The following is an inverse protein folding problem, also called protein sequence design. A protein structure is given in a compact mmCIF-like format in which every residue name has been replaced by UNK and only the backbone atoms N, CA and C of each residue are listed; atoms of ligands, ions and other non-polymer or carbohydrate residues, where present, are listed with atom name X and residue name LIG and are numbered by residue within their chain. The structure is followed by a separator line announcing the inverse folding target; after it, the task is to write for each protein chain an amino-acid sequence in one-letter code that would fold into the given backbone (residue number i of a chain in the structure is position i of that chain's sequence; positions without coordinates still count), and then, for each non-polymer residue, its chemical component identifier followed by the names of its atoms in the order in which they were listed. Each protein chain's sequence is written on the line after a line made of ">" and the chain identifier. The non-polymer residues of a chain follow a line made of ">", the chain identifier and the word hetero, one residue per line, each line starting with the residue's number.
data_IF_868670224523
#
_entry.id   IF_868670224523
#
_cell.length_a   1.000
_cell.length_b   1.000
_cell.length_c   1.000
_cell.angle_alpha   90.00
_cell.angle_beta   90.00
_cell.angle_gamma   90.00
#
_symmetry.space_group_name_H-M   'P 1'
#
loop_
_entity.id
_entity.type
_entity.pdbx_description
1 polymer ?
#
# COMPACT_ATOMS: atom_id res chain seq x y z
N UNK A 1 -21.16 9.16 43.37
CA UNK A 1 -19.69 9.31 44.17
C UNK A 1 -18.89 8.16 42.61
N UNK A 2 -17.45 9.10 42.75
CA UNK A 2 -16.88 8.65 41.55
C UNK A 2 -16.14 7.85 41.50
N UNK A 3 -15.29 6.69 40.72
CA UNK A 3 -14.77 5.81 41.14
C UNK A 3 -13.36 6.36 42.06
N UNK A 4 -12.37 4.97 43.00
CA UNK A 4 -11.40 5.49 43.03
C UNK A 4 -9.76 5.79 42.02
N UNK A 5 -9.43 6.79 42.62
CA UNK A 5 -8.40 7.26 41.47
C UNK A 5 -7.43 6.48 40.80
N UNK A 6 -7.49 5.12 41.06
CA UNK A 6 -6.46 4.14 40.13
C UNK A 6 -7.43 3.16 39.65
N UNK A 7 -8.96 3.25 39.47
CA UNK A 7 -9.71 2.60 38.66
C UNK A 7 -9.83 3.27 37.51
N UNK A 8 -9.77 2.44 36.49
CA UNK A 8 -9.81 2.79 34.91
C UNK A 8 -10.68 1.78 34.39
N UNK A 9 -12.14 2.44 33.48
CA UNK A 9 -13.17 2.04 33.21
C UNK A 9 -12.30 0.68 32.24
N UNK A 10 -12.86 -0.48 32.16
CA UNK A 10 -12.49 -1.81 31.04
C UNK A 10 -12.61 -1.56 30.31
N UNK A 11 -13.77 -1.35 29.83
CA UNK A 11 -14.54 -1.00 28.89
C UNK A 11 -14.17 0.28 27.70
N UNK A 12 -13.76 1.32 28.22
CA UNK A 12 -13.17 2.52 27.07
C UNK A 12 -11.57 2.66 27.69
N UNK A 13 -11.11 2.40 28.71
CA UNK A 13 -9.80 2.48 29.12
C UNK A 13 -9.32 3.65 29.43
N UNK A 14 -10.42 4.78 30.47
CA UNK A 14 -10.66 5.92 30.57
C UNK A 14 -11.00 6.00 32.48
N UNK A 15 -10.14 6.95 32.73
CA UNK A 15 -10.45 7.03 34.21
C UNK A 15 -11.45 7.82 34.52
N UNK A 16 -12.35 7.63 35.90
CA UNK A 16 -12.96 8.78 36.21
C UNK A 16 -14.69 8.06 36.34
N UNK A 17 -15.26 7.10 35.64
CA UNK A 17 -16.06 6.63 35.84
C UNK A 17 -16.29 5.06 35.86
N UNK A 18 -17.52 4.35 36.69
CA UNK A 18 -17.72 3.07 36.46
C UNK A 18 -17.98 2.64 35.22
N UNK A 19 -17.84 1.12 35.17
CA UNK A 19 -18.25 0.65 33.61
C UNK A 19 -19.35 0.99 33.26
N UNK A 20 -20.36 0.60 34.38
CA UNK A 20 -22.14 1.37 34.07
C UNK A 20 -22.34 2.25 34.01
N UNK A 21 -21.62 3.28 34.17
CA UNK A 21 -21.68 4.67 33.69
C UNK A 21 -20.22 4.98 32.44
N UNK A 22 -20.50 4.25 31.66
CA UNK A 22 -19.39 4.25 30.69
C UNK A 22 -20.44 5.21 29.21
N UNK A 23 -20.10 5.85 28.91
CA UNK A 23 -20.37 7.01 28.01
C UNK A 23 -20.33 6.40 26.47
N UNK A 24 -19.24 5.51 26.57
CA UNK A 24 -19.51 4.74 25.33
C UNK A 24 -20.59 3.38 25.57
N UNK A 25 -21.66 3.81 25.18
CA UNK A 25 -22.86 3.10 24.96
C UNK A 25 -22.35 2.15 24.21
N UNK A 26 -22.50 0.99 24.39
CA UNK A 26 -21.97 -0.44 23.44
C UNK A 26 -22.23 -0.03 21.85
N UNK A 27 -21.21 0.21 21.21
CA UNK A 27 -22.00 0.19 19.44
C UNK A 27 -22.86 -0.99 19.44
N UNK A 28 -23.87 -1.22 18.52
CA UNK A 28 -24.17 -2.72 18.77
C UNK A 28 -23.45 -3.89 17.62
N UNK A 29 -22.90 -5.07 18.53
CA UNK A 29 -22.03 -5.86 17.74
C UNK A 29 -22.65 -6.37 16.69
N UNK A 30 -22.37 -5.87 15.62
CA UNK A 30 -21.41 -6.10 14.40
C UNK A 30 -23.27 -6.53 13.55
N UNK A 31 -24.35 -6.05 13.86
CA UNK A 31 -25.42 -6.11 12.87
C UNK A 31 -24.67 -6.03 11.82
N UNK A 32 -24.57 -6.87 10.74
CA UNK A 32 -24.70 -6.30 8.98
C UNK A 32 -24.33 -5.00 9.12
N UNK A 33 -23.78 -4.07 9.03
CA UNK A 33 -23.80 -2.78 8.25
C UNK A 33 -23.35 -3.22 6.74
N UNK A 34 -24.35 -3.74 6.10
CA UNK A 34 -24.17 -3.92 4.56
C UNK A 34 -24.26 -2.59 4.04
N UNK A 35 -23.23 -1.92 4.78
CA UNK A 35 -22.76 -0.54 3.70
C UNK A 35 -22.64 -1.39 2.34
N UNK A 36 -23.66 -1.17 1.42
CA UNK A 36 -23.75 -1.89 0.00
C UNK A 36 -21.75 -1.16 -0.62
N UNK A 37 -21.30 -2.44 -0.26
CA UNK A 37 -19.97 -2.95 -1.12
C UNK A 37 -20.52 -2.76 -2.44
N UNK A 38 -20.44 -1.59 -3.14
CA UNK A 38 -21.06 -1.61 -4.55
C UNK A 38 -20.02 -2.96 -5.47
N UNK A 39 -20.81 -3.12 -6.15
CA UNK A 39 -19.96 -4.38 -6.98
C UNK A 39 -18.67 -3.92 -7.34
N UNK A 40 -17.26 -4.79 -7.13
CA UNK A 40 -16.19 -3.92 -7.89
C UNK A 40 -15.99 -4.10 -8.87
N UNK A 41 -16.83 -3.10 -9.51
CA UNK A 41 -16.69 -2.64 -10.94
C UNK A 41 -15.21 -1.68 -10.66
N UNK A 42 -14.70 -2.95 -11.47
CA UNK A 42 -13.34 -2.45 -12.26
C UNK A 42 -13.39 -0.91 -12.64
N UNK A 43 -13.12 -0.13 -11.69
CA UNK A 43 -12.65 1.23 -12.33
C UNK A 43 -11.72 1.31 -13.43
N UNK A 44 -12.30 2.21 -14.63
CA UNK A 44 -11.34 1.90 -15.75
C UNK A 44 -9.84 2.75 -15.32
N UNK A 45 -10.00 3.38 -14.67
CA UNK A 45 -9.01 4.32 -14.29
C UNK A 45 -8.14 3.68 -13.34
N UNK A 46 -8.34 2.33 -12.27
CA UNK A 46 -7.81 1.44 -11.67
C UNK A 46 -7.21 0.82 -12.55
N UNK A 47 -7.44 0.18 -13.71
CA UNK A 47 -7.10 -1.10 -14.64
C UNK A 47 -6.18 -0.12 -15.06
N UNK A 48 -6.25 1.12 -15.87
CA UNK A 48 -5.22 1.80 -16.35
C UNK A 48 -4.18 1.40 -15.33
N UNK A 49 -4.80 2.57 -14.25
CA UNK A 49 -3.05 2.66 -13.27
C UNK A 49 -2.60 1.12 -12.96
N UNK A 50 -3.51 -0.20 -12.97
CA UNK A 50 -2.93 -1.51 -12.68
C UNK A 50 -1.62 -1.70 -13.80
N UNK A 51 -2.17 -1.27 -15.01
CA UNK A 51 -0.96 -1.32 -16.37
C UNK A 51 -0.20 -0.63 -16.23
N UNK A 52 -0.14 0.88 -15.90
CA UNK A 52 1.22 1.45 -15.70
C UNK A 52 2.00 1.16 -14.69
N UNK A 53 1.83 0.43 -13.76
CA UNK A 53 2.46 -0.10 -12.19
C UNK A 53 3.46 -1.22 -13.22
N UNK A 54 2.04 -2.26 -13.60
CA UNK A 54 3.02 -3.45 -14.04
C UNK A 54 4.20 -2.71 -15.45
N UNK A 55 3.99 -2.10 -16.21
CA UNK A 55 4.78 -2.00 -17.12
C UNK A 55 6.07 -1.21 -16.29
N UNK A 56 5.74 -0.23 -15.29
CA UNK A 56 6.97 0.36 -14.16
C UNK A 56 7.84 -0.63 -13.43
N UNK A 57 6.92 -1.57 -13.25
CA UNK A 57 7.84 -2.83 -12.49
C UNK A 57 8.51 -4.03 -13.55
N UNK A 58 7.93 -3.87 -15.01
CA UNK A 58 9.04 -4.71 -15.57
C UNK A 58 8.01 -6.35 -15.91
N UNK A 59 7.10 -6.44 -15.64
CA UNK A 59 5.84 -7.41 -15.28
C UNK A 59 4.96 -8.08 -16.34
N UNK A 60 5.16 -8.55 -17.46
CA UNK A 60 4.96 -8.99 -18.38
C UNK A 60 4.01 -10.30 -18.30
N UNK A 61 4.05 -10.79 -16.85
CA UNK A 61 3.26 -12.10 -16.54
C UNK A 61 1.45 -11.56 -16.36
N UNK A 62 0.40 -11.99 -17.40
CA UNK A 62 -0.83 -11.65 -17.09
C UNK A 62 -1.81 -11.84 -15.83
N UNK A 63 -1.40 -12.72 -14.95
CA UNK A 63 -1.56 -13.52 -13.44
C UNK A 63 -0.73 -11.89 -12.66
N UNK A 64 0.38 -11.85 -12.57
CA UNK A 64 0.78 -10.50 -11.77
C UNK A 64 -0.01 -9.20 -12.35
N UNK A 65 0.13 -8.77 -13.76
CA UNK A 65 -0.90 -7.66 -13.93
C UNK A 65 -2.15 -7.58 -13.71
N UNK A 66 -2.60 -8.84 -13.52
CA UNK A 66 -4.13 -8.91 -12.84
C UNK A 66 -4.25 -8.93 -11.69
N UNK A 67 -3.01 -9.40 -10.95
CA UNK A 67 -2.90 -9.00 -9.50
C UNK A 67 -2.60 -7.92 -9.33
N UNK A 68 -1.91 -6.73 -10.06
CA UNK A 68 -1.50 -5.46 -9.72
C UNK A 68 -2.68 -5.00 -9.75
N UNK A 69 -3.84 -4.81 -11.07
CA UNK A 69 -5.01 -4.25 -10.99
C UNK A 69 -5.60 -4.49 -9.72
N UNK A 70 -6.07 -5.48 -9.24
CA UNK A 70 -6.56 -5.74 -7.97
C UNK A 70 -5.69 -5.17 -6.76
N UNK A 71 -4.64 -4.74 -6.85
CA UNK A 71 -4.09 -4.07 -5.39
C UNK A 71 -4.56 -2.66 -5.49
N UNK A 72 -4.55 -1.89 -6.60
CA UNK A 72 -5.15 -0.80 -7.25
C UNK A 72 -6.82 -0.56 -6.80
N UNK A 73 -7.47 -1.65 -6.77
CA UNK A 73 -8.85 -1.65 -6.59
C UNK A 73 -8.79 -1.92 -5.17
N UNK A 74 -7.82 -2.83 -4.27
CA UNK A 74 -8.29 -3.12 -3.05
C UNK A 74 -7.70 -2.14 -2.07
N UNK A 75 -6.79 -1.54 -2.07
CA UNK A 75 -5.89 -0.73 -1.27
C UNK A 75 -5.82 0.92 -1.87
N UNK A 76 -6.56 0.99 -3.05
CA UNK A 76 -6.71 2.64 -3.98
C UNK A 76 -5.44 2.87 -4.53
N UNK A 77 -5.30 4.04 -5.36
CA UNK A 77 -4.36 4.53 -6.03
C UNK A 77 -3.57 4.97 -5.55
N UNK A 78 -3.27 5.73 -4.36
CA UNK A 78 -2.41 6.70 -3.95
C UNK A 78 -1.30 5.39 -2.72
N UNK A 79 -1.86 4.08 -2.39
CA UNK A 79 -1.65 3.21 -1.24
C UNK A 79 -0.48 2.50 -2.81
N UNK A 80 -1.14 2.00 -3.79
CA UNK A 80 -0.43 1.22 -5.00
C UNK A 80 0.73 2.61 -5.78
N UNK A 81 0.55 3.86 -5.79
CA UNK A 81 1.54 4.41 -6.12
C UNK A 81 2.72 4.70 -4.87
N UNK A 82 2.23 4.65 -3.83
CA UNK A 82 3.60 4.90 -2.67
C UNK A 82 4.34 3.75 -2.39
N UNK A 83 3.48 2.28 -2.61
CA UNK A 83 4.23 0.82 -2.30
C UNK A 83 4.92 0.73 -3.59
N UNK A 84 5.02 1.15 -5.09
CA UNK A 84 5.65 1.42 -6.41
C UNK A 84 6.92 2.20 -5.93
N UNK A 85 6.97 3.04 -5.33
CA UNK A 85 7.94 3.91 -4.78
C UNK A 85 8.55 3.40 -3.93
N UNK A 86 8.32 2.58 -2.83
CA UNK A 86 8.82 2.03 -1.84
C UNK A 86 9.82 0.89 -2.14
N UNK A 87 9.18 0.14 -2.97
CA UNK A 87 9.86 -0.75 -4.24
C UNK A 87 11.18 -0.56 -4.67
N UNK A 88 11.04 0.59 -5.32
CA UNK A 88 11.89 1.15 -6.20
C UNK A 88 13.55 1.41 -4.92
N UNK A 89 13.40 2.18 -3.56
CA UNK A 89 14.00 2.29 -2.62
C UNK A 89 14.53 1.54 -2.03
N UNK A 90 13.69 0.31 -1.93
CA UNK A 90 14.00 -0.96 -1.27
C UNK A 90 15.18 -2.09 -2.54
N UNK A 91 15.28 -1.46 -3.71
CA UNK A 91 16.09 -2.05 -4.76
C UNK A 91 17.73 -1.40 -4.87
N UNK A 92 17.41 -0.02 -4.27
CA UNK A 92 18.46 0.79 -4.73
C UNK A 92 19.48 0.27 -3.01
N UNK A 93 18.57 0.46 -2.00
CA UNK A 93 19.34 -0.21 -0.65
C UNK A 93 19.87 -1.34 -0.73
N UNK A 94 19.87 -2.15 -1.99
CA UNK A 94 20.08 -3.52 -1.77
C UNK A 94 19.15 -4.95 -2.24
N UNK A 95 17.98 -4.83 -2.26
CA UNK A 95 17.07 -5.52 -2.52
C UNK A 95 16.59 -6.65 -1.47
N UNK A 96 15.82 -7.09 -2.42
CA UNK A 96 15.45 -8.24 -0.96
C UNK A 96 15.78 -9.60 -1.59
N UNK A 97 16.39 -10.65 -0.71
CA UNK A 97 16.57 -12.08 -1.05
C UNK A 97 15.43 -12.93 -1.24
N UNK A 98 15.33 -14.02 -2.64
CA UNK A 98 14.30 -14.97 -2.28
C UNK A 98 14.39 -15.58 -1.13
N UNK A 99 13.61 -16.04 -0.70
CA UNK A 99 13.53 -17.35 0.52
C UNK A 99 13.41 -18.15 -0.04
N UNK A 100 13.92 -18.91 -1.34
CA UNK A 100 13.75 -20.45 -1.53
C UNK A 100 15.13 -20.77 -1.28
N UNK A 101 15.86 -19.84 -0.48
CA UNK A 101 17.57 -20.44 0.02
C UNK A 101 18.46 -20.19 -1.52
N UNK A 102 18.11 -19.76 -2.43
CA UNK A 102 18.70 -19.57 -3.72
C UNK A 102 19.99 -18.79 -4.06
N UNK A 103 19.83 -17.23 -2.43
CA UNK A 103 20.78 -16.71 -2.39
C UNK A 103 20.26 -15.53 -3.79
N UNK A 104 19.21 -15.38 -4.20
CA UNK A 104 19.17 -14.90 -5.30
C UNK A 104 18.15 -13.53 -4.97
N UNK A 105 18.59 -12.12 -5.51
CA UNK A 105 17.54 -11.14 -5.56
C UNK A 105 16.44 -11.32 -5.92
N UNK A 106 15.37 -10.27 -4.91
CA UNK A 106 13.82 -10.21 -6.14
C UNK A 106 14.46 -9.43 -6.83
N UNK A 107 13.01 -9.11 -8.07
CA UNK A 107 12.96 -8.23 -8.69
C UNK A 107 12.24 -6.94 -8.40
N UNK A 108 12.40 -6.20 -8.75
CA UNK A 108 11.22 -4.93 -7.87
C UNK A 108 9.49 -5.06 -7.90
N UNK A 109 9.40 -5.97 -9.21
CA UNK A 109 7.98 -6.38 -9.02
C UNK A 109 7.83 -7.23 -7.63
N UNK A 110 8.73 -8.41 -7.83
CA UNK A 110 8.65 -9.40 -6.63
C UNK A 110 8.94 -8.58 -5.04
N UNK A 111 9.19 -7.57 -4.85
CA UNK A 111 9.36 -6.36 -3.89
C UNK A 111 8.23 -5.65 -3.55
N UNK A 112 7.84 -5.25 -4.67
CA UNK A 112 6.64 -4.54 -4.72
C UNK A 112 5.19 -5.70 -4.13
N UNK A 113 4.87 -7.52 -4.38
CA UNK A 113 4.22 -7.99 -3.79
C UNK A 113 4.22 -8.26 -2.56
N UNK A 114 5.45 -8.31 -2.06
CA UNK A 114 5.96 -8.28 -0.91
C UNK A 114 5.29 -7.48 -0.08
N UNK A 115 5.98 -6.15 -0.59
CA UNK A 115 5.45 -4.70 0.48
C UNK A 115 3.69 -5.08 0.04
N UNK A 116 3.13 -5.18 -0.81
CA UNK A 116 2.12 -5.53 -0.67
C UNK A 116 1.21 -6.35 0.48
N UNK A 117 2.15 -7.30 0.71
CA UNK A 117 1.61 -8.48 1.38
C UNK A 117 1.98 -8.52 3.20
N UNK A 118 3.15 -7.75 3.18
CA UNK A 118 3.60 -7.16 4.78
C UNK A 118 2.74 -5.95 4.91
N UNK A 119 2.22 -4.62 4.30
CA UNK A 119 1.36 -3.63 4.70
C UNK A 119 -0.10 -4.00 4.86
N UNK A 120 -0.26 -4.55 4.12
CA UNK A 120 -2.00 -5.23 3.64
C UNK A 120 -2.55 -6.11 4.67
N UNK A 121 -4.02 -5.71 5.20
CA UNK A 121 -4.96 -6.52 6.28
C UNK A 121 -4.90 -7.98 5.67
N UNK A 122 -5.39 -9.06 6.51
CA UNK A 122 -5.68 -10.20 6.36
C UNK A 122 -6.76 -10.46 5.06
N UNK A 123 -7.73 -9.25 5.43
CA UNK A 123 -9.03 -9.37 4.33
C UNK A 123 -8.48 -8.60 2.98
N UNK A 124 -7.85 -7.66 2.93
CA UNK A 124 -7.02 -7.10 1.77
C UNK A 124 -6.46 -8.18 1.29
N UNK A 125 -5.73 -9.37 1.84
CA UNK A 125 -5.03 -10.26 1.28
C UNK A 125 -5.97 -10.94 0.44
N UNK A 126 -7.36 -11.54 1.12
CA UNK A 126 -8.17 -12.32 0.49
C UNK A 126 -8.83 -12.15 -0.48
N UNK A 127 -8.83 -10.64 -0.76
CA UNK A 127 -9.71 -9.81 -1.77
C UNK A 127 -8.50 -9.95 -3.29
N UNK A 128 -7.08 -9.70 -2.67
CA UNK A 128 -6.15 -9.30 -3.52
C UNK A 128 -5.38 -10.85 -4.69
N UNK A 129 -5.04 -11.88 -3.24
CA UNK A 129 -5.23 -13.27 -3.95
C UNK A 129 -6.19 -14.03 -3.93
N UNK A 130 -6.89 -14.09 -4.53
CA UNK A 130 -8.51 -14.97 -4.84
C UNK A 130 -8.00 -16.45 -4.96
N UNK A 131 -8.58 -17.17 -4.39
CA UNK A 131 -8.34 -18.77 -5.06
C UNK A 131 -8.75 -18.87 -6.03
N UNK A 132 -7.70 -19.33 -7.16
CA UNK A 132 -8.29 -19.91 -8.33
C UNK A 132 -9.58 -20.60 -8.14
N UNK A 133 -10.91 -20.63 -9.27
CA UNK A 133 -11.89 -21.14 -9.30
C UNK A 133 -11.22 -22.43 -9.08
N UNK A 134 -12.18 -23.59 -8.47
CA UNK A 134 -11.60 -24.81 -8.58
C UNK A 134 -10.45 -25.28 -8.11
N UNK A 135 -9.54 -24.45 -7.28
CA UNK A 135 -8.63 -24.65 -6.35
C UNK A 135 -9.14 -25.15 -5.02
N UNK A 136 -9.84 -26.16 -4.56
CA UNK A 136 -10.85 -26.45 -2.85
C UNK A 136 -9.02 -25.74 -2.20
N UNK A 137 -9.45 -25.03 -1.35
CA UNK A 137 -8.21 -24.61 -0.14
C UNK A 137 -8.31 -26.08 0.64
N UNK A 138 -7.25 -26.95 0.40
CA UNK A 138 -7.27 -27.96 1.37
C UNK A 138 -7.14 -27.45 2.50
N UNK A 139 -8.23 -28.49 3.14
CA UNK A 139 -8.61 -27.93 4.36
C UNK A 139 -7.52 -28.06 5.52
N UNK A 140 -6.92 -27.46 6.02
CA UNK A 140 -6.04 -27.50 7.45
C UNK A 140 -6.70 -28.84 8.05
N UNK A 141 -6.39 -30.24 8.40
CA UNK A 141 -6.90 -31.33 8.91
C UNK A 141 -6.48 -32.05 8.01
N UNK A 142 -6.31 -32.55 6.91
CA UNK A 142 -5.89 -33.89 6.71
C UNK A 142 -4.73 -34.17 6.60
N UNK A 143 -4.04 -33.92 8.39
CA UNK A 143 -3.03 -34.96 8.08
C UNK A 143 -3.04 -36.44 7.42
N UNK A 144 -2.49 -36.84 6.40
CA UNK A 144 -2.47 -38.22 6.32
C UNK A 144 -0.96 -38.55 7.24
N UNK A 145 -0.74 -39.36 7.94
CA UNK A 145 0.11 -40.49 8.68
C UNK A 145 1.02 -40.54 7.63
N UNK A 146 1.87 -39.97 7.36
CA UNK A 146 3.13 -40.85 6.49
C UNK A 146 4.53 -40.68 6.97
N UNK A 147 4.43 -42.10 7.87
CA UNK A 147 5.41 -42.37 8.32
C UNK A 147 6.80 -42.17 8.03
N UNK A 148 7.70 -41.37 8.29
CA UNK A 148 9.39 -40.89 7.54
C UNK A 148 10.15 -40.57 8.40
N UNK A 149 10.78 -41.64 9.09
CA UNK A 149 12.13 -41.21 10.17
C UNK A 149 12.59 -39.88 9.73
N UNK A 150 12.54 -38.94 10.45
CA UNK A 150 14.10 -37.76 10.17
C UNK A 150 14.91 -37.80 11.47
N UNK A 151 16.37 -37.88 11.21
CA UNK A 151 17.32 -38.23 12.02
C UNK A 151 17.50 -36.80 12.39
N UNK A 152 17.69 -36.69 13.76
CA UNK A 152 18.28 -35.32 14.38
C UNK A 152 19.46 -34.96 13.97
N UNK A 153 19.52 -33.75 13.67
CA UNK A 153 20.59 -32.88 13.15
C UNK A 153 20.25 -30.86 14.17
N UNK A 154 20.81 -30.98 15.22
CA UNK A 154 20.66 -29.80 16.23
C UNK A 154 21.57 -28.84 15.09
N UNK A 155 20.64 -27.54 14.72
CA UNK A 155 22.00 -26.15 14.35
C UNK A 155 21.50 -24.94 15.48
N UNK A 156 22.23 -24.70 15.97
CA UNK A 156 22.78 -23.37 17.21
C UNK A 156 22.17 -21.96 16.71
N UNK A 157 21.77 -21.89 18.05
CA UNK A 157 21.18 -20.16 17.91
C UNK A 157 22.61 -19.70 17.82
N UNK A 158 22.52 -18.47 16.66
CA UNK A 158 22.75 -16.51 17.10
C UNK A 158 23.19 -16.08 16.06
N UNK A 159 21.90 -15.49 14.91
CA UNK A 159 22.24 -14.03 14.42
C UNK A 159 21.12 -13.39 14.77
N UNK A 160 21.26 -12.45 15.36
CA UNK A 160 20.38 -11.05 15.77
C UNK A 160 20.48 -10.19 14.30
N UNK A 161 19.49 -10.15 13.16
CA UNK A 161 19.29 -8.90 12.30
C UNK A 161 18.17 -7.91 12.71
N UNK A 162 18.88 -6.75 12.98
CA UNK A 162 17.71 -5.78 13.28
C UNK A 162 17.37 -5.20 12.15
N UNK A 163 15.62 -5.75 12.64
CA UNK A 163 14.62 -5.17 11.73
C UNK A 163 14.86 -3.20 11.30
N UNK A 164 14.69 -2.70 10.51
CA UNK A 164 14.39 -0.95 10.75
C UNK A 164 12.46 -1.09 10.91
N UNK A 165 12.46 -0.55 12.11
CA UNK A 165 11.06 -0.36 12.49
C UNK A 165 10.31 0.51 11.67
N UNK A 166 9.71 -0.08 10.79
CA UNK A 166 8.43 1.30 10.24
C UNK A 166 7.32 1.50 10.72
N UNK A 167 7.50 3.04 10.85
CA UNK A 167 6.03 3.63 11.70
C UNK A 167 4.82 3.25 10.90
N UNK A 168 4.52 2.84 11.88
CA UNK A 168 2.53 2.21 11.72
C UNK A 168 2.17 3.82 11.55
N UNK A 169 1.20 4.04 10.14
CA UNK A 169 0.16 4.75 9.84
C UNK A 169 -1.01 5.11 10.85
N UNK A 170 -0.62 6.00 11.34
CA UNK A 170 -1.17 6.85 12.91
C UNK A 170 -2.04 7.87 12.07
N UNK A 171 -3.40 7.75 11.93
CA UNK A 171 -4.24 8.95 11.33
C UNK A 171 -3.66 10.37 10.94
N UNK A 172 -3.91 10.51 9.74
CA UNK A 172 -4.09 12.29 9.65
C UNK A 172 -5.70 12.35 8.53
N UNK A 173 -6.37 12.86 9.73
CA UNK A 173 -7.37 13.43 9.42
C UNK A 173 -7.42 15.31 9.55
N UNK A 174 -7.67 15.94 8.61
CA UNK A 174 -8.10 17.41 9.10
C UNK A 174 -7.08 18.35 9.68
N UNK A 175 -6.85 18.92 8.50
CA UNK A 175 -6.60 20.84 8.37
C UNK A 175 -6.57 21.06 7.45
N UNK A 176 -7.15 22.46 6.61
CA UNK A 176 -8.43 23.10 7.04
C UNK A 176 -8.57 23.62 5.70
N UNK A 177 -9.91 24.13 5.32
CA UNK A 177 -10.58 25.40 4.69
C UNK A 177 -10.02 26.56 4.72
N UNK A 178 -9.64 27.26 3.33
CA UNK A 178 -9.63 28.51 3.60
C UNK A 178 -8.86 29.26 2.70
N UNK A 179 -9.02 30.07 1.46
CA UNK A 179 -10.53 30.63 0.99
C UNK A 179 -9.57 31.71 -0.06
N UNK A 180 -10.46 32.21 -1.02
CA UNK A 180 -10.61 32.87 -2.15
C UNK A 180 -9.18 34.03 -2.36
N UNK A 181 -9.47 34.47 -3.58
CA UNK A 181 -9.12 35.12 -4.33
C UNK A 181 -8.04 36.61 -4.70
N UNK A 182 -7.45 36.52 -5.48
CA UNK A 182 -6.75 38.42 -5.59
C UNK A 182 -6.55 38.30 -7.15
N UNK A 183 -7.29 38.31 -8.23
CA UNK A 183 -6.46 38.62 -9.74
C UNK A 183 -6.09 40.25 -9.24
N UNK A 184 -4.63 40.43 -9.77
CA UNK A 184 -4.43 41.63 -10.34
C UNK A 184 -3.61 41.43 -11.49
N UNK A 185 -4.11 42.43 -12.50
CA UNK A 185 -3.56 42.26 -13.83
C UNK A 185 -2.30 43.00 -13.87
N UNK A 186 -0.99 42.91 -14.86
CA UNK A 186 0.10 43.56 -15.15
C UNK A 186 0.51 43.76 -16.93
N UNK A 187 -1.15 44.24 -17.23
CA UNK A 187 -0.17 45.31 -18.22
C UNK A 187 0.45 46.12 -18.21
N UNK A 188 1.68 46.40 -18.79
CA UNK A 188 2.11 47.64 -18.77
C UNK A 188 2.91 47.80 -20.56
N UNK A 189 2.38 48.13 -21.29
CA UNK A 189 2.90 48.60 -22.51
C UNK A 189 3.56 50.04 -22.51
N UNK A 190 4.60 50.23 -23.04
CA UNK A 190 5.26 51.09 -23.71
C UNK A 190 6.41 51.43 -24.21
N UNK A 191 7.11 50.58 -25.25
CA UNK A 191 7.74 51.63 -26.21
C UNK A 191 9.12 52.15 -25.95
N UNK A 192 9.92 52.48 -26.76
CA UNK A 192 10.14 52.74 -27.98
C UNK A 192 11.52 52.59 -29.29
N UNK A 193 11.60 52.36 -30.30
CA UNK A 193 12.75 52.62 -31.25
C UNK A 193 14.15 51.38 -30.54
N UNK A 194 14.95 50.43 -31.89
CA UNK A 194 14.66 51.12 -33.18
C UNK A 194 16.05 50.63 -33.71
N UNK A 195 16.09 50.46 -34.44
CA UNK A 195 17.60 50.05 -35.61
C UNK A 195 17.84 48.52 -35.21
N UNK A 196 18.09 47.68 -36.80
CA UNK A 196 18.64 47.70 -37.70
C UNK A 196 19.41 46.94 -38.09
N UNK A 197 19.54 46.70 -39.71
CA UNK A 197 20.26 45.58 -40.49
C UNK A 197 20.68 44.24 -40.14
N UNK A 198 19.35 43.98 -41.45
CA UNK A 198 19.97 42.56 -42.49
C UNK A 198 21.82 41.87 -42.36
N UNK A 199 21.56 40.84 -42.43
CA UNK A 199 22.32 40.05 -43.64
C UNK A 199 22.29 38.58 -43.53
N UNK A 200 22.17 37.80 -44.84
CA UNK A 200 21.89 37.15 -45.20
C UNK A 200 23.41 35.98 -45.10
N UNK A 201 23.44 34.49 -44.46
CA UNK A 201 23.89 33.56 -45.20
C UNK A 201 23.28 31.95 -45.50
N UNK A 202 23.41 32.18 -46.62
CA UNK A 202 23.12 30.57 -47.28
C UNK A 202 24.44 29.91 -47.32
N UNK A 203 24.01 28.52 -46.97
CA UNK A 203 24.81 27.36 -46.48
C UNK A 203 24.32 25.56 -47.04
N UNK A 204 23.91 25.95 -48.26
CA UNK A 204 23.71 24.45 -49.05
C UNK A 204 25.16 23.91 -49.09
N UNK A 205 25.60 22.65 -48.45
CA UNK A 205 26.75 21.81 -48.56
C UNK A 205 26.18 20.18 -48.55
N UNK A 206 26.21 19.05 -49.45
CA UNK A 206 26.89 18.65 -50.26
C UNK A 206 26.02 17.14 -50.48
#
# INVERSE_FOLDING_TARGET
>A
DPPSAGYVCKKCNVAGHWIELCTIKSAPRSTKVAEAVAPLTVSEESAELGEEIADALDEADAEAITTIGRVVQVLGEEVARMLLVQAWQLEEQGGLLRLDGSGKRRTPGGVFLWLVKQQSTEQHRAQIWLPKPGQERGVPGSFKKGNKKVGKTSVPSDAAAQQPTVPALHDAAALGTDASSAATDSSAATDVLGLGMSIDAVGQRS
#
